data_IF_319714036244
#
_entry.id   IF_319714036244
#
_cell.length_a   1.000
_cell.length_b   1.000
_cell.length_c   1.000
_cell.angle_alpha   90.00
_cell.angle_beta   90.00
_cell.angle_gamma   90.00
#
_symmetry.space_group_name_H-M   'P 1'
#
loop_
_entity.id
_entity.type
_entity.pdbx_description
1 polymer ?
#
# COMPACT_ATOMS: atom_id res chain seq x y z
N UNK A 1 13.09 -1.92 -8.81
CA UNK A 1 13.51 -1.74 -7.60
C UNK A 1 13.62 -2.18 -6.10
N UNK A 2 14.32 -2.56 -5.56
CA UNK A 2 14.56 -2.79 -3.92
C UNK A 2 14.57 -1.72 -3.30
N UNK A 3 13.30 -1.86 -2.18
CA UNK A 3 13.05 -0.25 -1.32
C UNK A 3 13.58 -0.69 0.01
N UNK A 4 13.86 0.14 0.69
CA UNK A 4 14.39 -0.02 1.95
C UNK A 4 14.01 1.26 2.96
N UNK A 5 12.79 1.33 3.24
CA UNK A 5 12.06 2.87 3.80
C UNK A 5 13.23 2.65 5.43
N UNK A 6 13.74 4.20 5.65
CA UNK A 6 14.17 4.17 6.90
C UNK A 6 13.52 3.88 8.29
N UNK A 7 13.98 3.01 9.62
CA UNK A 7 13.28 2.32 10.43
C UNK A 7 11.89 1.42 9.94
N UNK A 8 11.75 0.97 8.68
CA UNK A 8 10.52 0.24 8.60
C UNK A 8 11.04 -0.90 9.14
N UNK A 9 11.78 -1.86 8.69
CA UNK A 9 12.43 -2.97 9.04
C UNK A 9 12.14 -3.21 10.86
N UNK A 10 12.79 -2.06 11.58
CA UNK A 10 12.23 -2.01 13.08
C UNK A 10 11.17 -2.18 13.59
N UNK A 11 10.44 -0.88 12.75
CA UNK A 11 8.30 -1.38 13.02
C UNK A 11 7.70 -2.32 12.76
N UNK A 12 8.24 -2.81 11.36
CA UNK A 12 7.75 -4.42 11.28
C UNK A 12 8.36 -5.60 11.88
N UNK A 13 9.25 -5.39 12.47
CA UNK A 13 9.98 -6.55 13.38
C UNK A 13 8.52 -6.70 14.25
N UNK A 14 8.06 -6.45 14.99
CA UNK A 14 6.71 -7.25 15.48
C UNK A 14 5.88 -8.02 15.39
N UNK A 15 5.57 -7.78 14.05
CA UNK A 15 4.86 -8.59 12.90
C UNK A 15 5.51 -9.43 12.37
N UNK A 16 6.90 -9.83 12.22
CA UNK A 16 7.44 -10.49 11.13
C UNK A 16 7.21 -11.83 12.26
N UNK A 17 6.43 -12.74 13.41
CA UNK A 17 6.79 -13.85 13.82
C UNK A 17 5.03 -13.90 13.53
N UNK A 18 4.23 -13.47 13.19
CA UNK A 18 2.87 -13.69 13.02
C UNK A 18 2.71 -14.38 11.60
N UNK A 19 2.10 -15.66 11.73
CA UNK A 19 1.19 -16.43 10.86
C UNK A 19 1.05 -15.56 9.09
N UNK A 20 1.06 -16.10 8.71
CA UNK A 20 0.19 -15.61 7.29
C UNK A 20 0.26 -14.35 6.58
N UNK A 21 1.68 -14.36 6.54
CA UNK A 21 2.13 -12.85 5.65
C UNK A 21 2.55 -13.16 3.95
N UNK A 22 1.82 -12.53 3.55
CA UNK A 22 1.36 -12.33 2.08
C UNK A 22 2.61 -11.06 1.29
N UNK A 23 2.60 -11.24 0.15
CA UNK A 23 3.37 -10.49 -0.76
C UNK A 23 2.45 -10.05 -1.66
N UNK A 24 1.58 -8.52 -1.32
CA UNK A 24 0.83 -8.02 -1.84
C UNK A 24 0.94 -6.50 -2.78
N UNK A 25 0.01 -6.70 -3.65
CA UNK A 25 0.16 -5.24 -4.65
C UNK A 25 -0.65 -4.18 -3.84
N UNK A 26 0.36 -3.16 -4.19
CA UNK A 26 -0.87 -1.76 -3.61
C UNK A 26 -0.42 -0.76 -5.03
N UNK A 27 -1.47 -0.34 -5.26
CA UNK A 27 -1.22 0.59 -6.54
C UNK A 27 -1.82 2.16 -5.79
N UNK A 28 -1.45 3.22 -6.53
CA UNK A 28 -1.75 4.68 -5.53
C UNK A 28 -0.98 5.46 -7.26
N UNK A 29 -1.85 6.97 -6.90
CA UNK A 29 -1.36 7.79 -7.79
C UNK A 29 0.05 8.32 -7.85
N UNK A 30 0.62 8.39 -9.30
CA UNK A 30 2.24 8.73 -8.88
C UNK A 30 2.46 9.74 -8.06
N UNK A 31 1.58 11.01 -7.98
CA UNK A 31 1.27 12.21 -6.93
C UNK A 31 1.96 11.84 -5.75
N UNK A 32 1.17 10.25 -5.14
CA UNK A 32 1.43 9.76 -4.02
C UNK A 32 2.80 9.28 -3.35
N UNK A 33 3.60 8.70 -4.59
CA UNK A 33 4.43 8.42 -4.18
C UNK A 33 5.69 8.81 -3.51
N UNK A 34 5.81 9.99 -3.71
CA UNK A 34 7.11 11.19 -2.80
C UNK A 34 6.75 11.24 -1.04
N UNK A 35 5.80 10.94 -0.93
CA UNK A 35 4.36 10.67 0.72
C UNK A 35 4.68 9.72 1.35
N UNK A 36 4.24 8.45 0.41
CA UNK A 36 4.70 7.02 0.59
C UNK A 36 6.01 6.52 0.58
N UNK A 37 6.72 7.40 0.35
CA UNK A 37 8.51 6.84 0.10
C UNK A 37 8.97 8.08 1.43
N UNK A 38 8.40 8.89 1.76
CA UNK A 38 8.98 9.54 2.64
C UNK A 38 8.22 9.08 3.54
N UNK A 39 7.03 8.63 4.64
CA UNK A 39 6.14 8.65 5.31
C UNK A 39 6.00 6.72 5.55
N UNK A 40 5.74 6.59 4.19
CA UNK A 40 4.90 5.24 4.18
C UNK A 40 3.71 5.06 3.81
N UNK A 41 2.85 4.02 3.71
CA UNK A 41 1.35 3.72 4.11
C UNK A 41 0.63 4.51 4.70
N UNK A 42 -0.15 5.25 4.63
CA UNK A 42 -0.66 5.72 5.62
C UNK A 42 -2.74 5.09 5.99
N UNK A 43 -3.15 5.45 6.84
CA UNK A 43 -4.52 5.29 7.22
C UNK A 43 -4.71 6.94 7.00
N UNK A 44 -6.28 6.92 6.38
CA UNK A 44 -6.57 7.89 6.24
C UNK A 44 -6.98 8.86 7.53
N UNK A 45 -7.15 10.00 7.47
CA UNK A 45 -6.84 10.37 9.25
C UNK A 45 -8.82 10.85 9.67
N UNK A 46 -8.71 10.29 11.04
CA UNK A 46 -10.18 10.48 11.14
C UNK A 46 -11.52 11.00 10.90
N UNK A 47 -10.79 12.54 10.16
CA UNK A 47 -11.76 13.56 10.37
C UNK A 47 -12.33 13.51 8.37
N UNK A 48 -11.34 12.51 7.72
CA UNK A 48 -11.47 12.18 6.49
C UNK A 48 -13.04 11.13 6.40
N UNK A 49 -14.09 11.93 5.45
CA UNK A 49 -15.04 11.02 5.72
C UNK A 49 -14.77 9.50 4.76
N UNK A 50 -15.56 8.57 5.28
CA UNK A 50 -15.89 6.84 5.24
C UNK A 50 -16.17 6.81 3.46
N UNK A 51 -16.99 7.42 3.05
CA UNK A 51 -17.29 7.30 1.72
C UNK A 51 -16.30 6.75 0.50
N UNK A 52 -16.22 5.84 -0.12
CA UNK A 52 -14.60 5.16 -0.78
C UNK A 52 -14.10 4.26 0.10
N UNK A 53 -14.32 3.95 0.67
CA UNK A 53 -13.36 3.02 1.75
C UNK A 53 -14.58 1.58 2.21
N UNK A 54 -14.24 0.68 1.26
CA UNK A 54 -15.15 -0.78 1.09
C UNK A 54 -14.92 -1.19 2.46
N UNK A 55 -14.02 -1.36 3.29
CA UNK A 55 -13.97 -2.09 4.52
C UNK A 55 -13.31 -1.09 5.49
N UNK A 56 -13.59 0.34 5.32
CA UNK A 56 -13.75 1.64 6.28
C UNK A 56 -11.82 1.89 5.96
N UNK A 57 -11.64 2.94 7.54
CA UNK A 57 -10.35 3.29 7.04
C UNK A 57 -8.89 2.60 7.05
N UNK A 58 -8.17 2.04 6.18
CA UNK A 58 -7.73 1.00 5.88
C UNK A 58 -6.42 1.29 5.13
N UNK A 59 -5.18 0.44 5.24
CA UNK A 59 -4.33 0.37 3.90
C UNK A 59 -4.56 -0.65 3.20
N UNK A 60 -5.01 -0.82 1.78
CA UNK A 60 -5.60 -1.92 1.03
C UNK A 60 -4.43 -2.38 0.26
N UNK A 61 -4.83 -3.61 0.15
CA UNK A 61 -3.82 -4.31 -1.08
C UNK A 61 -4.94 -5.95 -1.76
N UNK A 62 -3.95 -6.11 -2.96
CA UNK A 62 -4.16 -6.80 -3.58
C UNK A 62 -3.14 -7.98 -4.29
N UNK A 63 -3.68 -9.30 -4.38
CA UNK A 63 -3.59 -10.30 -4.48
C UNK A 63 -3.23 -10.16 -6.23
N UNK A 64 -4.15 -9.73 -6.86
CA UNK A 64 -3.91 -9.53 -8.29
C UNK A 64 -3.40 -8.36 -9.02
N UNK A 65 -2.51 -7.75 -9.81
CA UNK A 65 -1.86 -6.46 -10.04
C UNK A 65 -2.56 -5.68 -10.68
N UNK A 66 -3.52 -6.17 -11.83
CA UNK A 66 -4.60 -5.87 -12.43
C UNK A 66 -5.97 -4.69 -10.98
N UNK A 67 -6.14 -5.31 -10.25
CA UNK A 67 -6.77 -4.64 -9.40
C UNK A 67 -6.08 -3.49 -8.99
N UNK A 68 -5.38 -3.82 -8.48
CA UNK A 68 -4.31 -2.92 -7.94
C UNK A 68 -3.54 -1.85 -8.73
N UNK A 69 -3.17 -2.25 -10.22
CA UNK A 69 -2.88 -1.28 -11.25
C UNK A 69 -4.11 -0.17 -11.39
N UNK A 70 -5.45 -0.71 -11.40
CA UNK A 70 -6.56 0.34 -11.52
C UNK A 70 -6.33 1.82 -10.60
N UNK A 71 -5.69 2.14 -9.39
CA UNK A 71 -5.30 2.84 -8.61
C UNK A 71 -4.20 3.58 -9.02
N UNK A 72 -3.37 3.21 -9.96
CA UNK A 72 -2.51 4.28 -10.70
C UNK A 72 -2.82 5.44 -11.56
N UNK A 73 -4.25 5.29 -12.00
CA UNK A 73 -4.63 6.46 -12.89
C UNK A 73 -4.07 6.71 -14.08
N UNK A 74 -3.11 5.88 -14.70
CA UNK A 74 -2.42 5.65 -15.85
C UNK A 74 -3.13 6.08 -16.96
N UNK A 75 -3.23 6.71 -18.25
CA UNK A 75 -3.90 6.78 -19.04
C UNK A 75 -2.77 6.83 -20.12
N UNK A 76 -3.58 6.95 -21.60
CA UNK A 76 -2.29 7.17 -22.90
C UNK A 76 -1.54 8.16 -22.86
N UNK A 77 -2.10 9.28 -22.40
CA UNK A 77 -1.76 10.57 -22.29
C UNK A 77 0.04 10.72 -21.05
N UNK A 78 -0.63 9.65 -20.11
CA UNK A 78 0.10 9.63 -18.67
C UNK A 78 0.94 8.30 -18.51
N UNK A 79 1.06 7.10 -19.43
CA UNK A 79 1.30 6.11 -19.30
C UNK A 79 1.91 5.18 -18.67
N UNK A 80 2.86 5.55 -17.49
CA UNK A 80 3.99 5.63 -16.25
C UNK A 80 3.02 5.28 -15.83
N UNK A 81 2.99 4.20 -14.56
CA UNK A 81 2.18 4.34 -13.33
C UNK A 81 3.40 3.61 -12.30
N UNK A 82 3.35 3.72 -10.79
CA UNK A 82 4.08 3.08 -9.81
C UNK A 82 3.38 2.40 -9.18
N UNK A 83 3.46 0.86 -8.98
CA UNK A 83 2.87 0.00 -8.11
C UNK A 83 4.06 -0.09 -6.46
N UNK A 84 3.66 -0.80 -5.79
CA UNK A 84 4.11 -0.89 -4.68
C UNK A 84 3.78 -2.91 -4.59
N UNK A 85 4.82 -3.92 -4.12
CA UNK A 85 5.01 -4.61 -3.82
C UNK A 85 5.46 -5.15 -2.26
N UNK A 86 4.80 -5.27 -1.16
CA UNK A 86 4.40 -5.10 0.11
C UNK A 86 4.31 -6.41 0.63
N UNK A 87 5.55 -6.93 1.99
CA UNK A 87 5.24 -7.89 2.39
C UNK A 87 4.23 -7.15 3.89
N UNK A 88 2.86 -8.09 3.83
CA UNK A 88 2.20 -7.98 4.99
C UNK A 88 1.77 -8.78 6.26
N UNK A 89 1.88 -8.69 7.02
CA UNK A 89 1.15 -9.42 8.12
C UNK A 89 0.25 -9.81 8.41
N UNK A 90 -0.97 -10.49 7.75
CA UNK A 90 -2.46 -10.59 7.97
C UNK A 90 -2.90 -11.18 9.17
N UNK A 91 -1.93 -11.78 9.63
CA UNK A 91 -2.59 -12.41 10.77
C UNK A 91 -3.41 -13.33 10.25
N UNK A 92 -4.28 -13.36 11.54
CA UNK A 92 -6.07 -14.19 11.97
C UNK A 92 -6.89 -13.35 10.99
N UNK A 93 -7.39 -13.31 9.74
CA UNK A 93 -8.12 -12.97 9.16
C UNK A 93 -9.90 -13.88 9.00
#
# INVERSE_FOLDING_TARGET
>A
FNLERHGEKKRYKPFSKLDNRMLLWHGSRLTNFVGILSQGLRIAPPEAPVTGYMFGKGVYFADMVSKSANYCWTSPQSPVGLMLLCEVALGNM
#
